data_IF_024899866393
#
_entry.id   IF_024899866393
#
_cell.length_a   1.000
_cell.length_b   1.000
_cell.length_c   1.000
_cell.angle_alpha   90.00
_cell.angle_beta   90.00
_cell.angle_gamma   90.00
#
_symmetry.space_group_name_H-M   'P 1'
#
loop_
_entity.id
_entity.type
_entity.pdbx_description
1 polymer ?
#
# COMPACT_ATOMS: atom_id res chain seq x y z
N UNK A 1 31.67 -18.80 -42.81
CA UNK A 1 32.63 -17.77 -42.29
C UNK A 1 31.81 -16.01 -42.67
N UNK A 2 30.68 -15.49 -43.40
CA UNK A 2 30.20 -14.47 -43.57
C UNK A 2 29.14 -14.42 -42.15
N UNK A 3 28.43 -14.78 -41.55
CA UNK A 3 27.40 -14.57 -40.55
C UNK A 3 28.19 -14.64 -39.36
N UNK A 4 28.77 -15.24 -38.61
CA UNK A 4 29.33 -14.37 -37.30
C UNK A 4 29.70 -12.75 -37.73
N UNK A 5 30.33 -12.88 -39.15
CA UNK A 5 30.89 -11.36 -38.60
C UNK A 5 30.05 -10.16 -38.62
N UNK A 6 28.95 -11.22 -39.49
CA UNK A 6 27.65 -10.18 -39.87
C UNK A 6 26.72 -9.64 -38.42
N UNK A 7 26.59 -10.48 -37.43
CA UNK A 7 26.12 -10.51 -36.39
C UNK A 7 27.01 -9.84 -35.20
N UNK A 8 28.59 -10.06 -35.33
CA UNK A 8 29.34 -9.20 -34.70
C UNK A 8 29.34 -7.37 -35.48
N UNK A 9 28.81 -7.24 -36.34
CA UNK A 9 28.58 -6.10 -37.18
C UNK A 9 27.37 -5.40 -36.77
N UNK A 10 26.25 -6.17 -36.24
CA UNK A 10 25.04 -5.24 -35.92
C UNK A 10 25.11 -5.70 -34.43
N UNK A 11 25.99 -6.73 -33.49
CA UNK A 11 26.06 -5.87 -32.56
C UNK A 11 26.75 -5.37 -32.00
N UNK A 12 27.73 -4.68 -33.07
CA UNK A 12 28.64 -3.63 -32.20
C UNK A 12 27.61 -2.35 -32.44
N UNK A 13 27.00 -2.09 -33.98
CA UNK A 13 26.03 -1.17 -34.47
C UNK A 13 25.15 -1.01 -33.17
N UNK A 14 24.70 -2.06 -32.78
CA UNK A 14 22.94 -1.76 -31.66
C UNK A 14 23.84 -1.14 -30.40
N UNK A 15 25.10 -1.71 -30.29
CA UNK A 15 25.92 -1.06 -28.91
C UNK A 15 26.76 0.25 -29.00
N UNK A 16 26.67 0.52 -30.11
CA UNK A 16 27.48 2.58 -30.20
C UNK A 16 26.13 2.77 -30.52
N UNK A 17 24.72 2.43 -31.06
CA UNK A 17 23.81 2.89 -31.28
C UNK A 17 22.97 3.14 -29.95
N UNK A 18 23.11 2.37 -28.84
CA UNK A 18 22.53 2.38 -27.47
C UNK A 18 23.50 3.05 -26.59
N UNK A 19 24.87 2.86 -26.99
CA UNK A 19 25.65 4.01 -26.41
C UNK A 19 25.58 5.64 -26.92
N UNK A 20 25.75 5.72 -28.04
CA UNK A 20 25.12 6.81 -28.73
C UNK A 20 24.07 7.48 -27.89
N UNK A 21 22.81 6.57 -27.73
CA UNK A 21 21.65 7.36 -27.26
C UNK A 21 21.62 7.65 -25.75
N UNK A 22 22.42 6.67 -25.01
CA UNK A 22 22.34 6.87 -23.29
C UNK A 22 23.20 8.19 -23.03
N UNK A 23 24.47 8.23 -24.40
CA UNK A 23 25.84 9.00 -23.73
C UNK A 23 25.62 10.28 -24.50
N UNK A 24 25.04 10.36 -25.65
CA UNK A 24 24.63 11.71 -26.50
C UNK A 24 24.00 12.34 -26.11
N UNK A 25 23.15 12.08 -25.20
CA UNK A 25 21.58 13.28 -25.04
C UNK A 25 22.86 14.60 -23.98
N UNK A 26 22.61 16.05 -24.81
CA UNK A 26 22.95 16.84 -23.96
C UNK A 26 22.50 17.27 -22.79
N UNK A 27 23.32 17.30 -21.93
CA UNK A 27 23.00 17.28 -20.26
C UNK A 27 22.17 18.94 -20.61
N UNK A 28 21.01 18.56 -20.46
CA UNK A 28 20.09 19.91 -19.66
C UNK A 28 20.46 20.60 -18.40
N UNK A 29 20.64 22.32 -19.01
CA UNK A 29 20.74 23.10 -17.87
C UNK A 29 20.56 22.43 -16.20
N UNK A 30 20.66 22.53 -15.15
CA UNK A 30 20.52 22.47 -13.87
C UNK A 30 19.60 21.21 -13.57
N UNK A 31 19.82 19.80 -14.48
CA UNK A 31 19.75 18.74 -13.90
C UNK A 31 20.11 18.39 -12.37
N UNK A 32 19.06 17.63 -11.63
CA UNK A 32 19.98 17.13 -10.34
C UNK A 32 20.98 16.39 -10.47
N UNK A 33 22.21 16.54 -9.72
CA UNK A 33 23.09 15.50 -9.42
C UNK A 33 22.62 13.86 -10.23
N UNK A 34 23.84 13.21 -10.38
CA UNK A 34 23.42 11.57 -9.96
C UNK A 34 23.59 10.56 -11.41
N UNK A 35 23.44 9.51 -11.39
CA UNK A 35 24.26 8.42 -12.28
C UNK A 35 23.14 7.92 -12.80
N UNK A 36 22.98 7.52 -14.33
CA UNK A 36 22.41 7.05 -14.55
C UNK A 36 21.96 5.37 -15.10
N UNK A 37 23.39 4.66 -14.12
CA UNK A 37 23.66 3.47 -13.96
C UNK A 37 24.33 2.63 -15.27
N UNK A 38 23.43 1.20 -15.41
CA UNK A 38 23.65 0.47 -16.72
C UNK A 38 23.05 0.74 -17.68
N UNK A 39 23.35 0.91 -18.86
CA UNK A 39 22.93 0.75 -20.19
C UNK A 39 20.65 -0.07 -19.96
N UNK A 40 19.96 0.46 -20.46
CA UNK A 40 18.72 -0.11 -20.00
C UNK A 40 18.30 -0.55 -19.11
N UNK A 41 19.06 -1.08 -18.33
CA UNK A 41 18.39 -1.45 -16.33
C UNK A 41 18.41 -0.69 -16.00
N UNK A 42 19.27 0.44 -16.09
CA UNK A 42 20.05 1.55 -14.79
C UNK A 42 20.25 1.52 -13.44
N UNK A 43 19.41 1.83 -12.54
CA UNK A 43 19.86 1.45 -10.93
C UNK A 43 18.82 0.55 -10.74
N UNK A 44 17.61 -0.02 -11.14
CA UNK A 44 16.59 -0.24 -10.77
C UNK A 44 16.94 -1.72 -9.59
N UNK A 45 18.05 -2.61 -10.13
CA UNK A 45 18.44 -3.88 -9.32
C UNK A 45 18.88 -3.07 -7.80
N UNK A 46 19.74 -2.27 -7.97
CA UNK A 46 20.01 -1.71 -6.65
C UNK A 46 19.29 -0.85 -6.13
N UNK A 47 18.01 -0.27 -6.52
CA UNK A 47 16.92 0.08 -6.15
C UNK A 47 16.05 -0.67 -5.09
N UNK A 48 16.05 -1.68 -5.25
CA UNK A 48 15.03 -2.65 -5.68
C UNK A 48 15.14 -3.60 -4.50
N UNK A 49 16.76 -3.73 -4.15
CA UNK A 49 17.05 -4.75 -3.06
C UNK A 49 16.55 -4.83 -1.59
N UNK A 50 16.19 -5.64 -1.58
CA UNK A 50 15.60 -5.36 0.48
C UNK A 50 16.58 -5.13 1.43
N UNK A 51 15.51 -4.38 2.18
CA UNK A 51 16.07 -3.61 3.48
C UNK A 51 15.08 -3.51 4.42
N UNK A 52 16.02 -3.73 5.63
CA UNK A 52 14.68 -3.21 7.02
C UNK A 52 13.94 -2.36 6.74
N UNK A 53 12.42 -2.65 6.79
CA UNK A 53 11.30 -1.62 6.92
C UNK A 53 11.47 -0.28 7.18
N UNK A 54 12.30 -0.59 8.60
CA UNK A 54 12.85 0.87 9.67
C UNK A 54 14.00 1.68 8.72
N UNK A 55 13.90 1.62 7.41
CA UNK A 55 15.16 1.78 6.67
C UNK A 55 14.99 2.68 5.37
N UNK A 56 15.30 3.47 4.72
CA UNK A 56 15.63 3.95 3.45
C UNK A 56 16.30 3.00 2.34
N UNK A 57 16.93 2.07 3.10
CA UNK A 57 18.00 1.14 2.30
C UNK A 57 19.19 1.91 1.42
N UNK A 58 20.25 0.95 1.32
CA UNK A 58 21.50 1.55 0.96
C UNK A 58 21.54 2.27 -0.35
N UNK A 59 20.93 1.95 -1.08
CA UNK A 59 20.44 2.63 -2.70
C UNK A 59 20.30 4.26 -2.02
N UNK A 60 19.20 4.46 -0.72
CA UNK A 60 19.02 5.84 -0.69
C UNK A 60 19.71 6.53 -0.42
N UNK A 61 20.44 5.78 0.87
CA UNK A 61 21.47 6.17 1.93
C UNK A 61 23.06 6.96 1.03
N UNK A 62 23.18 6.15 -0.10
CA UNK A 62 24.82 6.06 -0.90
C UNK A 62 24.40 7.52 -1.89
N UNK A 63 22.79 7.72 -2.34
CA UNK A 63 23.18 8.51 -3.57
C UNK A 63 22.97 10.40 -2.22
N UNK A 64 21.66 9.67 -1.55
CA UNK A 64 21.56 11.32 -0.61
C UNK A 64 22.62 11.67 -0.13
N UNK A 65 23.88 10.74 0.55
CA UNK A 65 25.09 10.86 0.59
C UNK A 65 25.99 11.45 -0.51
N UNK A 66 25.76 11.30 -1.15
CA UNK A 66 26.77 11.65 -2.59
C UNK A 66 26.28 12.70 -3.36
N UNK A 67 24.78 12.67 -3.52
CA UNK A 67 24.43 13.63 -4.69
C UNK A 67 23.51 14.87 -3.89
N UNK A 68 23.09 14.51 -2.71
CA UNK A 68 22.14 15.49 -1.88
C UNK A 68 20.73 14.86 -2.25
N UNK A 69 19.45 15.43 -1.43
CA UNK A 69 18.39 14.94 -1.04
C UNK A 69 17.49 14.77 -2.54
N UNK A 70 17.85 15.23 -3.64
CA UNK A 70 17.24 15.40 -5.27
C UNK A 70 18.06 15.01 -5.84
N UNK A 71 18.08 13.88 -6.84
CA UNK A 71 18.91 13.09 -7.46
C UNK A 71 18.37 12.52 -8.70
N UNK A 72 19.17 12.70 -10.23
CA UNK A 72 18.44 11.72 -11.13
C UNK A 72 18.91 10.42 -10.99
N UNK A 73 18.54 9.23 -11.47
CA UNK A 73 18.94 8.26 -11.81
C UNK A 73 17.82 7.69 -13.63
N UNK A 74 18.32 6.29 -13.55
CA UNK A 74 17.33 5.79 -14.52
C UNK A 74 17.06 4.51 -13.80
N UNK A 75 15.60 4.40 -13.49
CA UNK A 75 15.09 3.41 -12.63
C UNK A 75 13.75 3.08 -13.36
N UNK A 76 13.48 1.82 -13.45
CA UNK A 76 12.18 0.95 -13.94
C UNK A 76 11.92 1.34 -15.89
N UNK A 77 13.14 1.35 -16.86
CA UNK A 77 13.47 1.61 -17.95
C UNK A 77 13.17 3.04 -18.22
N UNK A 78 13.12 3.93 -17.28
CA UNK A 78 13.17 5.28 -17.36
C UNK A 78 14.15 6.33 -16.67
N UNK A 79 14.28 7.41 -17.49
CA UNK A 79 15.04 8.59 -16.67
C UNK A 79 14.16 8.95 -15.83
N UNK A 80 14.93 9.12 -14.20
CA UNK A 80 14.07 9.61 -13.54
C UNK A 80 14.72 10.76 -12.59
N UNK A 81 13.67 11.73 -12.01
CA UNK A 81 14.79 12.28 -10.45
C UNK A 81 14.05 11.60 -9.34
N UNK A 82 14.74 11.31 -8.51
CA UNK A 82 14.06 10.32 -6.78
C UNK A 82 14.25 11.97 -5.91
N UNK A 83 13.32 11.98 -5.28
CA UNK A 83 13.01 13.14 -4.18
C UNK A 83 13.09 12.49 -2.69
N UNK A 84 13.92 12.73 -1.99
CA UNK A 84 14.05 12.45 -0.68
C UNK A 84 13.77 13.74 0.12
N UNK A 85 13.43 14.56 -0.50
CA UNK A 85 13.76 15.95 0.01
C UNK A 85 11.80 16.10 0.61
N UNK A 86 11.51 16.61 1.45
CA UNK A 86 10.21 16.94 2.07
C UNK A 86 8.96 17.88 1.52
N UNK A 87 9.89 19.33 0.82
CA UNK A 87 9.34 20.24 0.09
C UNK A 87 9.13 20.10 -1.53
N UNK A 88 9.70 19.24 -1.87
CA UNK A 88 9.47 18.34 -3.02
C UNK A 88 8.83 17.27 -3.06
N UNK A 89 8.29 16.90 -2.34
CA UNK A 89 7.63 15.35 -2.18
C UNK A 89 6.31 15.92 -1.61
N UNK A 90 5.77 17.24 -1.36
CA UNK A 90 4.97 17.87 -0.79
C UNK A 90 4.51 18.25 -1.95
N UNK A 91 5.21 19.31 -2.78
CA UNK A 91 4.74 20.13 -4.24
C UNK A 91 4.53 19.13 -5.09
N UNK A 92 5.16 17.99 -5.18
CA UNK A 92 4.83 16.77 -6.20
C UNK A 92 3.38 16.19 -5.93
N UNK A 93 3.08 16.00 -4.52
CA UNK A 93 1.64 15.75 -4.40
C UNK A 93 0.46 16.50 -4.41
N UNK A 94 0.78 17.85 -4.24
CA UNK A 94 0.00 18.81 -4.45
C UNK A 94 -0.45 18.95 -5.18
N UNK A 95 0.21 18.91 -6.38
CA UNK A 95 0.62 19.18 -7.91
C UNK A 95 0.07 18.39 -9.02
N UNK A 96 -0.53 17.19 -8.50
CA UNK A 96 -1.10 15.87 -9.02
C UNK A 96 -2.20 16.69 -10.23
N UNK A 97 -2.11 16.44 -11.32
CA UNK A 97 -2.92 16.70 -12.45
C UNK A 97 -2.38 18.24 -13.00
N UNK A 98 -1.73 18.84 -12.55
CA UNK A 98 -1.15 20.60 -13.05
C UNK A 98 -0.45 20.17 -13.83
N UNK A 99 1.09 19.83 -12.58
CA UNK A 99 2.55 19.55 -13.32
C UNK A 99 2.91 18.12 -13.17
N UNK A 100 2.41 17.02 -12.49
CA UNK A 100 2.33 15.76 -12.38
C UNK A 100 1.69 14.88 -12.78
N UNK A 101 1.54 13.87 -13.40
CA UNK A 101 0.76 12.52 -13.10
C UNK A 101 1.70 11.35 -12.88
N UNK A 102 0.32 10.47 -12.70
CA UNK A 102 0.19 9.13 -11.55
C UNK A 102 0.85 8.50 -12.98
N UNK A 103 2.28 7.75 -13.20
CA UNK A 103 3.05 6.97 -14.13
C UNK A 103 3.78 5.59 -14.28
N UNK A 104 2.46 4.97 -13.45
CA UNK A 104 2.98 3.36 -13.16
C UNK A 104 3.98 2.83 -14.59
N UNK A 105 4.82 1.61 -13.82
CA UNK A 105 5.47 1.14 -15.29
C UNK A 105 3.95 0.01 -15.94
N UNK A 106 4.49 -0.34 -17.55
CA UNK A 106 3.27 -0.75 -17.85
C UNK A 106 3.05 -2.23 -17.64
N UNK A 107 3.91 -3.61 -16.91
CA UNK A 107 3.38 -4.43 -16.67
C UNK A 107 2.30 -4.40 -15.20
N UNK A 108 2.14 -3.05 -14.56
CA UNK A 108 1.38 -3.33 -13.35
C UNK A 108 0.11 -2.71 -14.45
N UNK A 109 -0.02 -1.92 -15.38
CA UNK A 109 -1.12 -2.03 -16.24
C UNK A 109 -1.64 -3.84 -16.65
N UNK A 110 -0.79 -4.28 -16.72
CA UNK A 110 -1.45 -5.81 -17.13
C UNK A 110 -1.82 -6.75 -15.69
N UNK A 111 -1.13 -6.28 -14.59
CA UNK A 111 -1.93 -6.68 -13.16
C UNK A 111 -3.56 -6.14 -12.91
N UNK A 112 -3.29 -4.85 -12.80
CA UNK A 112 -4.02 -3.60 -12.47
C UNK A 112 -5.31 -3.29 -13.16
N UNK A 113 -5.21 -3.09 -14.77
CA UNK A 113 -6.23 -2.96 -15.41
C UNK A 113 -6.07 -2.10 -15.72
N UNK A 114 -6.88 -0.89 -17.01
CA UNK A 114 -6.20 -0.06 -17.39
C UNK A 114 -7.46 1.13 -16.99
N UNK A 115 -8.23 1.06 -16.23
CA UNK A 115 -9.33 1.45 -15.50
C UNK A 115 -9.34 1.51 -13.82
N UNK A 116 -7.98 0.84 -13.18
CA UNK A 116 -7.79 1.08 -12.18
C UNK A 116 -7.46 2.32 -11.39
N UNK A 117 -8.38 2.57 -9.91
CA UNK A 117 -8.00 4.29 -9.69
C UNK A 117 -6.33 4.47 -9.82
N UNK A 118 -5.56 3.37 -9.62
CA UNK A 118 -3.91 3.95 -9.68
C UNK A 118 -3.58 4.32 -10.89
N UNK A 119 -4.00 3.51 -11.95
CA UNK A 119 -3.23 4.04 -13.45
C UNK A 119 -4.31 5.22 -14.16
N UNK A 120 -5.46 5.34 -14.09
CA UNK A 120 -6.29 6.40 -14.41
C UNK A 120 -5.69 8.01 -13.85
N UNK A 121 -6.28 8.72 -14.58
CA UNK A 121 -5.79 10.92 -14.31
C UNK A 121 -7.01 11.29 -14.67
N UNK A 122 -7.15 12.54 -14.35
CA UNK A 122 -8.23 13.39 -14.71
C UNK A 122 -9.15 13.06 -14.43
N UNK A 123 -10.27 13.47 -14.92
CA UNK A 123 -11.81 13.42 -14.87
C UNK A 123 -12.17 11.86 -14.59
N UNK A 124 -11.60 10.95 -15.05
CA UNK A 124 -11.95 9.51 -15.16
C UNK A 124 -11.52 9.31 -13.58
N UNK A 125 -9.82 9.26 -13.32
CA UNK A 125 -9.72 9.41 -11.97
C UNK A 125 -10.41 9.95 -10.41
N UNK A 126 -11.07 11.14 -10.76
CA UNK A 126 -12.24 12.02 -9.79
C UNK A 126 -13.20 11.35 -9.73
N UNK A 127 -14.06 10.78 -11.03
CA UNK A 127 -14.99 9.96 -10.81
C UNK A 127 -15.00 8.68 -10.41
N UNK A 128 -14.00 7.53 -10.15
CA UNK A 128 -13.67 6.38 -10.16
C UNK A 128 -13.14 6.60 -8.43
N UNK A 129 -12.63 8.06 -8.24
CA UNK A 129 -11.84 8.20 -6.72
C UNK A 129 -13.84 8.43 -5.78
N UNK A 130 -14.02 8.67 -6.50
CA UNK A 130 -15.74 9.45 -5.76
C UNK A 130 -16.26 8.26 -5.43
N UNK A 131 -16.62 7.25 -5.81
CA UNK A 131 -17.06 5.69 -5.55
C UNK A 131 -16.42 5.45 -4.11
N UNK A 132 -14.68 5.46 -4.21
CA UNK A 132 -14.11 5.05 -3.19
C UNK A 132 -14.21 5.96 -1.51
N UNK A 133 -14.52 7.00 -2.20
CA UNK A 133 -14.85 7.97 -0.82
C UNK A 133 -15.97 7.86 -0.46
N UNK A 134 -17.05 7.69 -1.51
CA UNK A 134 -18.37 7.52 -0.91
C UNK A 134 -18.38 5.90 0.05
N UNK A 135 -17.42 4.52 -0.24
CA UNK A 135 -17.86 3.75 0.40
C UNK A 135 -17.26 3.93 1.83
N UNK A 136 -15.94 4.69 2.01
CA UNK A 136 -15.61 4.90 3.05
C UNK A 136 -16.36 5.83 4.03
N UNK A 137 -16.86 6.74 3.84
CA UNK A 137 -17.79 7.72 4.05
C UNK A 137 -19.00 7.04 4.69
N UNK A 138 -19.71 6.60 4.04
CA UNK A 138 -20.83 5.25 4.87
C UNK A 138 -20.20 4.35 5.71
N UNK A 139 -19.36 3.88 5.44
CA UNK A 139 -19.02 2.33 6.17
C UNK A 139 -18.23 3.07 7.50
N UNK A 140 -17.25 3.92 7.27
CA UNK A 140 -16.44 4.49 8.63
C UNK A 140 -17.36 4.03 9.63
N UNK A 141 -18.17 4.56 9.60
CA UNK A 141 -19.25 4.87 11.30
C UNK A 141 -20.15 4.16 11.13
N UNK A 142 -20.96 3.30 10.33
CA UNK A 142 -21.67 2.42 9.99
C UNK A 142 -21.77 1.53 11.15
N UNK A 143 -22.85 1.22 12.26
CA UNK A 143 -23.08 -0.05 12.97
C UNK A 143 -23.07 -0.95 12.30
N UNK A 144 -23.44 -1.91 11.11
CA UNK A 144 -23.15 -2.55 10.37
C UNK A 144 -22.06 -3.23 10.47
N UNK A 145 -20.83 -1.91 10.28
CA UNK A 145 -19.63 -2.10 9.90
C UNK A 145 -18.98 -2.46 10.75
N UNK A 146 -19.74 -1.61 11.85
CA UNK A 146 -18.29 -1.64 12.92
C UNK A 146 -18.94 -2.88 13.76
N UNK A 147 -20.07 -3.74 13.99
CA UNK A 147 -19.98 -5.00 14.29
C UNK A 147 -19.38 -5.85 13.97
N UNK A 148 -19.98 -6.06 12.25
CA UNK A 148 -19.03 -6.93 11.46
C UNK A 148 -17.85 -6.74 11.13
N UNK A 149 -16.50 -5.56 11.59
CA UNK A 149 -15.18 -5.42 11.83
C UNK A 149 -14.97 -6.32 13.47
N UNK A 150 -16.06 -5.94 14.41
CA UNK A 150 -15.73 -6.84 15.58
C UNK A 150 -15.83 -8.27 15.28
N UNK A 151 -17.07 -8.83 15.77
CA UNK A 151 -17.31 -9.92 15.26
C UNK A 151 -16.21 -11.12 14.07
N UNK A 152 -15.92 -10.55 13.00
CA UNK A 152 -14.75 -11.16 12.12
C UNK A 152 -13.23 -10.98 12.94
N UNK A 153 -13.20 -10.17 14.01
CA UNK A 153 -11.83 -9.58 14.93
C UNK A 153 -12.30 -10.89 15.93
N UNK A 154 -13.18 -11.06 16.86
CA UNK A 154 -13.14 -12.42 17.46
C UNK A 154 -13.59 -13.61 17.13
N UNK A 155 -13.83 -13.91 16.43
CA UNK A 155 -13.88 -15.15 15.18
C UNK A 155 -12.18 -15.44 15.28
N UNK A 156 -11.92 -14.77 14.45
CA UNK A 156 -10.54 -14.53 14.08
C UNK A 156 -9.36 -14.95 15.63
N UNK A 157 -9.59 -14.12 16.58
CA UNK A 157 -8.97 -14.62 17.47
C UNK A 157 -9.55 -15.89 18.35
N UNK A 158 -10.57 -15.76 18.25
CA UNK A 158 -11.25 -17.45 19.09
C UNK A 158 -10.51 -18.88 18.10
N UNK A 159 -9.67 -18.42 17.20
CA UNK A 159 -9.59 -19.98 16.27
C UNK A 159 -7.98 -19.93 16.65
N UNK A 160 -7.49 -19.17 17.42
CA UNK A 160 -6.40 -18.76 18.14
C UNK A 160 -6.28 -19.58 19.60
N UNK A 161 -7.58 -19.67 19.83
CA UNK A 161 -7.43 -20.11 22.21
C UNK A 161 -6.62 -21.61 22.02
N UNK A 162 -6.13 -22.18 20.80
CA UNK A 162 -5.86 -23.63 21.19
C UNK A 162 -4.56 -23.84 20.34
N UNK A 163 -3.69 -22.76 20.10
CA UNK A 163 -2.22 -22.46 19.31
C UNK A 163 -1.47 -21.96 20.17
N UNK A 164 -0.70 -22.42 20.51
CA UNK A 164 0.53 -21.67 20.74
C UNK A 164 1.75 -20.72 19.94
N UNK A 165 1.24 -21.10 18.61
CA UNK A 165 1.70 -20.22 17.93
C UNK A 165 0.97 -19.38 16.54
N UNK A 166 0.82 -18.73 15.84
CA UNK A 166 0.31 -18.20 14.59
C UNK A 166 0.73 -17.49 13.54
N UNK A 167 0.80 -17.41 12.10
CA UNK A 167 1.58 -16.98 11.19
C UNK A 167 0.56 -15.51 11.34
N UNK A 168 1.06 -14.31 11.99
CA UNK A 168 -0.15 -13.59 12.48
C UNK A 168 -0.54 -12.72 10.95
N UNK A 169 0.54 -12.32 9.72
CA UNK A 169 0.75 -12.00 8.65
C UNK A 169 -0.54 -12.29 7.57
N UNK A 170 -0.28 -13.71 7.53
CA UNK A 170 -1.77 -14.63 6.92
C UNK A 170 -2.93 -14.07 7.48
N UNK A 171 -3.01 -14.52 8.71
CA UNK A 171 -4.37 -13.83 9.61
C UNK A 171 -5.01 -12.61 9.41
N UNK A 172 -4.03 -11.71 9.16
CA UNK A 172 -4.49 -10.00 8.92
C UNK A 172 -4.49 -10.32 7.62
N UNK A 173 -3.87 -10.88 6.35
CA UNK A 173 -4.94 -10.99 4.87
C UNK A 173 -6.16 -11.51 4.90
N UNK A 174 -6.21 -12.58 5.89
CA UNK A 174 -7.45 -13.31 5.69
C UNK A 174 -8.49 -12.36 6.42
N UNK A 175 -8.13 -11.66 7.92
CA UNK A 175 -9.51 -11.01 7.89
C UNK A 175 -9.59 -9.80 6.84
N UNK A 176 -8.26 -8.84 6.67
CA UNK A 176 -8.70 -7.61 6.19
C UNK A 176 -9.51 -8.04 4.63
N UNK A 177 -9.36 -9.29 3.67
CA UNK A 177 -10.25 -9.87 2.68
C UNK A 177 -11.40 -9.94 3.26
N UNK A 178 -11.55 -10.88 3.95
CA UNK A 178 -12.67 -10.86 4.32
C UNK A 178 -13.91 -9.82 5.07
N UNK A 179 -12.79 -8.35 5.84
CA UNK A 179 -13.91 -7.16 6.01
C UNK A 179 -14.37 -7.11 4.29
N UNK A 180 -13.30 -6.86 3.59
CA UNK A 180 -13.57 -6.13 2.51
C UNK A 180 -14.87 -6.72 1.46
N UNK A 181 -14.44 -8.27 1.54
CA UNK A 181 -15.62 -8.54 0.56
C UNK A 181 -17.04 -8.78 1.78
N UNK A 182 -17.50 -8.69 2.60
CA UNK A 182 -17.96 -8.83 3.29
C UNK A 182 -19.12 -7.36 3.21
N UNK A 183 -18.68 -6.24 3.10
CA UNK A 183 -19.18 -5.37 2.85
C UNK A 183 -18.97 -4.56 1.55
N UNK A 184 -18.56 -4.96 0.52
CA UNK A 184 -18.78 -4.74 -0.56
C UNK A 184 -19.46 -5.19 -1.62
N UNK A 185 -19.70 -6.78 -1.05
CA UNK A 185 -19.99 -8.06 -2.08
C UNK A 185 -21.49 -8.66 -1.37
N UNK A 186 -21.43 -8.51 0.00
CA UNK A 186 -21.65 -9.48 1.11
C UNK A 186 -22.10 -10.72 0.73
N UNK A 187 -20.38 -11.19 1.04
CA UNK A 187 -19.41 -12.67 0.49
C UNK A 187 -19.82 -12.63 2.15
N UNK A 188 -19.94 -13.93 2.76
CA UNK A 188 -19.22 -14.20 3.88
C UNK A 188 -18.33 -14.62 4.10
N UNK A 189 -17.39 -14.81 5.06
CA UNK A 189 -15.95 -15.83 5.18
C UNK A 189 -16.19 -17.54 4.71
N UNK A 190 -17.09 -18.22 5.34
CA UNK A 190 -17.71 -19.43 5.09
C UNK A 190 -17.89 -19.72 3.67
N UNK A 191 -18.62 -18.89 3.22
CA UNK A 191 -18.70 -19.00 1.37
C UNK A 191 -17.50 -19.96 0.57
N UNK A 192 -17.81 -20.74 -0.01
CA UNK A 192 -16.51 -21.45 -0.60
C UNK A 192 -16.44 -20.48 -2.08
N UNK A 193 -16.76 -19.03 -2.32
CA UNK A 193 -16.19 -18.12 -3.22
C UNK A 193 -15.17 -17.30 -2.48
N UNK A 194 -15.38 -16.99 -1.03
CA UNK A 194 -14.54 -16.42 -0.53
C UNK A 194 -13.14 -16.74 0.00
N UNK A 195 -13.03 -18.16 -0.08
CA UNK A 195 -11.86 -19.29 -0.10
C UNK A 195 -10.80 -19.07 -1.98
N UNK A 196 -12.11 -19.12 -2.40
CA UNK A 196 -11.40 -18.85 -3.95
C UNK A 196 -11.36 -17.23 -4.57
N UNK A 197 -11.30 -16.54 -4.11
CA UNK A 197 -11.40 -14.87 -4.03
C UNK A 197 -9.94 -14.74 -3.72
N UNK A 198 -9.66 -15.73 -2.24
CA UNK A 198 -8.66 -15.17 -1.63
C UNK A 198 -7.11 -16.04 -2.37
N UNK A 199 -7.41 -17.25 -2.54
CA UNK A 199 -6.34 -17.49 -3.21
C UNK A 199 -5.72 -16.74 -4.83
N UNK A 200 -6.94 -16.62 -5.39
CA UNK A 200 -6.80 -15.61 -6.50
C UNK A 200 -5.98 -14.71 -6.05
N UNK A 201 -6.31 -13.79 -4.95
CA UNK A 201 -5.26 -12.17 -4.56
C UNK A 201 -4.01 -12.62 -4.06
N UNK A 202 -4.03 -13.97 -3.29
CA UNK A 202 -2.67 -14.41 -3.23
C UNK A 202 -1.46 -14.54 -4.49
N UNK A 203 -1.88 -15.06 -5.23
CA UNK A 203 -1.48 -15.50 -6.65
C UNK A 203 -1.51 -13.95 -7.29
N UNK A 204 -2.15 -13.16 -7.28
CA UNK A 204 -2.05 -12.37 -8.25
C UNK A 204 -1.12 -11.04 -7.27
N UNK A 205 -1.14 -11.06 -6.24
CA UNK A 205 -0.01 -10.35 -5.11
C UNK A 205 1.62 -10.59 -5.97
N UNK A 206 1.86 -11.94 -6.07
CA UNK A 206 3.07 -12.53 -6.64
C UNK A 206 3.65 -11.80 -7.73
N UNK A 207 2.82 -10.73 -8.58
CA UNK A 207 2.82 -10.32 -9.52
C UNK A 207 3.46 -8.94 -9.60
N UNK A 208 3.50 -8.39 -8.58
CA UNK A 208 3.98 -6.77 -8.18
C UNK A 208 5.26 -6.95 -7.74
N UNK A 209 5.65 -8.27 -7.21
CA UNK A 209 6.94 -8.46 -6.87
C UNK A 209 7.64 -8.96 -7.44
N UNK A 210 7.49 -9.40 -8.61
CA UNK A 210 8.08 -10.48 -9.69
C UNK A 210 8.45 -9.72 -10.86
N UNK A 211 9.96 -10.22 -11.70
CA UNK A 211 9.72 -9.70 -13.20
C UNK A 211 9.00 -10.25 -13.94
N UNK A 212 8.56 -9.35 -15.03
CA UNK A 212 7.11 -8.83 -15.67
C UNK A 212 7.51 -9.68 -17.14
N UNK A 213 7.87 -10.98 -17.04
CA UNK A 213 7.96 -11.95 -17.84
C UNK A 213 7.20 -12.73 -18.35
N UNK A 214 6.11 -12.72 -19.26
CA UNK A 214 4.61 -13.68 -19.46
C UNK A 214 5.50 -14.63 -20.39
N UNK A 215 6.37 -15.52 -19.18
CA UNK A 215 7.04 -17.04 -19.83
C UNK A 215 5.54 -17.45 -18.99
N UNK A 216 5.09 -18.66 -19.88
CA UNK A 216 4.02 -19.89 -18.97
C UNK A 216 5.04 -20.43 -17.83
N UNK A 217 4.10 -20.13 -16.67
CA UNK A 217 4.68 -20.56 -15.10
C UNK A 217 5.42 -19.47 -14.34
N UNK A 218 5.61 -18.40 -15.15
CA UNK A 218 6.08 -17.40 -14.60
C UNK A 218 5.53 -16.71 -13.10
N UNK A 219 5.79 -16.36 -11.89
CA UNK A 219 5.08 -15.78 -10.95
C UNK A 219 4.58 -14.74 -11.66
N UNK A 220 4.74 -13.70 -12.44
CA UNK A 220 4.08 -12.64 -13.33
C UNK A 220 2.91 -13.40 -14.39
N UNK A 221 2.97 -14.45 -15.02
CA UNK A 221 1.68 -14.74 -16.07
C UNK A 221 0.96 -15.47 -14.98
N UNK A 222 1.52 -16.22 -13.88
CA UNK A 222 0.32 -16.60 -13.07
C UNK A 222 -0.85 -15.56 -12.53
N UNK A 223 -0.17 -14.20 -12.03
CA UNK A 223 -0.65 -12.81 -11.53
C UNK A 223 -1.72 -12.70 -12.52
N UNK A 224 -1.05 -12.73 -13.72
CA UNK A 224 -1.93 -12.09 -14.72
C UNK A 224 -3.45 -13.03 -15.15
N UNK A 225 -2.86 -14.25 -15.00
CA UNK A 225 -4.35 -14.85 -15.21
C UNK A 225 -5.09 -15.53 -13.41
N UNK A 226 -4.43 -14.64 -12.56
CA UNK A 226 -5.06 -14.83 -11.25
C UNK A 226 -5.84 -13.39 -11.38
N UNK A 227 -5.63 -11.96 -11.74
CA UNK A 227 -6.67 -10.92 -12.41
C UNK A 227 -7.78 -11.61 -13.07
N UNK A 228 -7.46 -11.78 -14.09
CA UNK A 228 -8.71 -12.22 -15.25
C UNK A 228 -9.32 -13.41 -14.60
N UNK A 229 -9.07 -14.61 -13.49
CA UNK A 229 -10.30 -15.33 -12.89
C UNK A 229 -10.91 -14.19 -11.89
N UNK A 230 -10.03 -13.49 -11.09
CA UNK A 230 -10.66 -12.81 -9.93
C UNK A 230 -11.76 -11.50 -10.77
N UNK A 231 -11.44 -10.76 -12.10
CA UNK A 231 -12.58 -9.82 -12.91
C UNK A 231 -13.80 -11.07 -13.41
N UNK A 232 -13.53 -12.30 -13.99
CA UNK A 232 -14.62 -13.06 -14.16
C UNK A 232 -15.46 -13.45 -12.82
N UNK A 233 -15.32 -13.62 -11.45
CA UNK A 233 -15.95 -14.01 -10.50
C UNK A 233 -16.88 -13.03 -9.91
N UNK A 234 -15.94 -11.54 -10.14
CA UNK A 234 -16.76 -10.32 -10.14
C UNK A 234 -18.12 -10.16 -10.82
N UNK A 235 -17.42 -10.10 -11.85
CA UNK A 235 -18.59 -10.29 -13.50
C UNK A 235 -19.71 -11.22 -13.04
N UNK A 236 -19.38 -12.66 -12.42
CA UNK A 236 -20.53 -13.13 -12.22
C UNK A 236 -21.38 -12.85 -11.46
N UNK A 237 -20.95 -12.27 -9.94
CA UNK A 237 -21.39 -11.70 -9.16
C UNK A 237 -22.11 -10.50 -9.59
N UNK A 238 -21.99 -9.56 -10.38
CA UNK A 238 -22.49 -8.66 -10.79
C UNK A 238 -23.78 -9.48 -11.59
N UNK A 239 -23.54 -9.69 -12.89
CA UNK A 239 -24.49 -10.77 -13.47
C UNK A 239 -26.12 -11.16 -12.90
N UNK A 240 -25.15 -12.01 -11.81
CA UNK A 240 -26.24 -12.93 -10.73
C UNK A 240 -27.79 -11.61 -10.09
N UNK A 241 -26.29 -10.78 -9.49
CA UNK A 241 -26.96 -9.69 -8.72
C UNK A 241 -28.26 -8.66 -9.91
N UNK A 242 -28.01 -8.35 -10.83
CA UNK A 242 -28.60 -7.95 -12.31
C UNK A 242 -29.87 -8.52 -12.47
N UNK A 243 -29.90 -9.70 -12.57
CA UNK A 243 -30.97 -11.02 -12.74
C UNK A 243 -32.15 -10.76 -11.71
N UNK A 244 -31.96 -10.73 -10.57
CA UNK A 244 -32.41 -11.20 -9.46
C UNK A 244 -33.52 -9.76 -8.98
N UNK A 245 -33.33 -8.55 -10.11
CA UNK A 245 -33.91 -7.20 -9.54
C UNK A 245 -34.23 -6.89 -8.69
N UNK A 246 -32.88 -7.35 -7.52
CA UNK A 246 -32.98 -6.06 -6.14
C UNK A 246 -32.80 -5.29 -6.24
N UNK A 247 -34.36 -4.48 -5.83
CA UNK A 247 -34.01 -3.22 -5.89
C UNK A 247 -34.29 -2.89 -4.72
N UNK A 248 -32.97 -1.68 -5.30
CA UNK A 248 -31.99 -0.92 -4.60
C UNK A 248 -32.49 -0.24 -3.02
N UNK A 249 -33.08 -0.96 -2.09
CA UNK A 249 -33.70 -0.06 -0.78
C UNK A 249 -33.02 -0.92 0.06
N UNK A 250 -31.77 -1.09 0.55
CA UNK A 250 -30.79 -1.69 1.70
C UNK A 250 -30.07 -2.48 0.90
N UNK A 251 -29.47 -2.30 0.30
CA UNK A 251 -28.39 -3.12 -0.75
C UNK A 251 -27.10 -2.47 -0.35
N UNK A 252 -25.55 -3.31 -0.34
CA UNK A 252 -24.64 -3.30 -0.02
C UNK A 252 -23.83 -2.95 -1.34
N UNK A 253 -22.53 -2.22 -0.93
CA UNK A 253 -21.91 -1.19 -1.87
C UNK A 253 -21.99 -1.72 -3.31
N UNK A 254 -21.73 -2.61 -3.67
CA UNK A 254 -22.25 -3.07 -5.05
C UNK A 254 -23.53 -2.52 -5.50
N UNK A 255 -24.50 -2.56 -5.01
CA UNK A 255 -25.61 -2.45 -5.58
C UNK A 255 -26.13 -0.65 -5.98
N UNK A 256 -25.14 -0.08 -4.89
CA UNK A 256 -24.66 0.90 -5.49
C UNK A 256 -24.18 1.77 -6.31
N UNK A 257 -23.14 1.17 -6.64
CA UNK A 257 -22.16 0.90 -8.11
C UNK A 257 -23.22 0.36 -9.31
N UNK A 258 -24.04 -0.81 -9.11
CA UNK A 258 -25.07 -0.98 -10.11
C UNK A 258 -26.20 -0.40 -10.38
N UNK A 259 -26.52 0.02 -9.97
CA UNK A 259 -27.42 1.70 -10.35
C UNK A 259 -26.81 2.64 -11.25
N UNK A 260 -25.73 2.73 -11.00
CA UNK A 260 -25.03 3.92 -11.75
C UNK A 260 -25.17 4.14 -13.02
N UNK A 261 -25.70 4.55 -13.75
CA UNK A 261 -25.85 4.20 -15.33
C UNK A 261 -24.48 5.27 -15.86
N UNK A 262 -23.49 5.92 -15.15
CA UNK A 262 -22.32 6.40 -15.76
C UNK A 262 -21.29 5.85 -16.07
N UNK A 263 -21.50 4.60 -14.95
CA UNK A 263 -19.98 3.81 -15.13
C UNK A 263 -20.30 2.47 -16.42
N UNK A 264 -19.50 2.42 -16.86
CA UNK A 264 -18.97 0.97 -17.73
C UNK A 264 -19.04 -0.02 -17.29
N UNK A 265 -19.23 -1.06 -17.49
CA UNK A 265 -19.82 -2.34 -16.86
C UNK A 265 -18.02 -2.96 -16.31
N UNK A 266 -16.72 -2.38 -17.04
CA UNK A 266 -15.75 -2.63 -16.87
C UNK A 266 -14.89 -1.96 -15.57
N UNK A 267 -15.92 -0.48 -15.34
CA UNK A 267 -15.41 0.51 -14.86
C UNK A 267 -15.97 -0.33 -13.51
N UNK A 268 -17.32 -0.97 -13.12
CA UNK A 268 -17.68 -1.68 -11.89
C UNK A 268 -16.82 -2.48 -11.40
N UNK A 269 -16.72 -3.05 -12.63
CA UNK A 269 -15.35 -4.35 -12.07
C UNK A 269 -14.13 -3.99 -11.37
N UNK A 270 -13.69 -3.21 -12.04
CA UNK A 270 -11.96 -2.19 -11.76
C UNK A 270 -12.36 -1.84 -10.07
N UNK A 271 -13.11 -1.14 -9.79
CA UNK A 271 -13.77 -0.40 -8.99
C UNK A 271 -13.99 -1.25 -7.78
N UNK A 272 -14.32 -2.51 -7.76
CA UNK A 272 -14.48 -3.61 -6.97
C UNK A 272 -13.03 -4.32 -6.51
N UNK A 273 -12.92 -4.38 -7.59
CA UNK A 273 -11.05 -4.97 -7.78
C UNK A 273 -10.06 -4.55 -6.57
N UNK A 274 -9.92 -2.92 -7.33
CA UNK A 274 -9.38 -1.55 -6.59
C UNK A 274 -9.48 -1.52 -5.05
N UNK A 275 -10.27 -1.90 -4.65
CA UNK A 275 -11.25 -1.97 -3.50
C UNK A 275 -11.23 -3.05 -2.68
N UNK A 276 -11.04 -4.05 -3.04
CA UNK A 276 -10.61 -5.14 -2.70
C UNK A 276 -9.35 -5.41 -2.54
N UNK A 277 -8.42 -4.92 -3.64
CA UNK A 277 -6.58 -5.25 -3.41
C UNK A 277 -6.45 -3.67 -2.07
N UNK A 278 -7.03 -2.92 -2.42
CA UNK A 278 -6.19 -1.85 -1.46
C UNK A 278 -7.04 -1.96 0.29
N UNK A 279 -8.04 -2.79 0.34
CA UNK A 279 -8.00 -2.89 1.62
C UNK A 279 -7.27 -4.24 2.41
N UNK A 280 -7.52 -4.80 1.28
CA UNK A 280 -6.24 -6.31 1.87
C UNK A 280 -5.03 -6.04 1.80
N UNK A 281 -4.35 -5.77 1.01
CA UNK A 281 -2.92 -5.81 1.52
C UNK A 281 -2.26 -5.04 2.22
N UNK A 282 -2.49 -3.30 2.15
CA UNK A 282 -2.13 -1.98 2.98
C UNK A 282 -2.71 -2.40 4.49
N UNK A 283 -4.00 -2.94 4.89
CA UNK A 283 -4.51 -2.83 5.79
C UNK A 283 -3.94 -4.15 6.85
N UNK A 284 -3.87 -5.35 6.11
CA UNK A 284 -3.00 -6.70 6.82
C UNK A 284 -1.25 -6.17 7.09
N UNK A 285 -0.38 -5.51 6.07
CA UNK A 285 1.16 -5.08 6.20
C UNK A 285 0.61 -4.26 7.54
N UNK A 286 0.12 -2.97 7.25
CA UNK A 286 0.29 -2.56 8.87
C UNK A 286 -0.32 -2.80 10.07
N UNK A 287 -1.60 -3.77 10.48
CA UNK A 287 -1.90 -4.24 11.37
C UNK A 287 -0.46 -5.30 11.73
N UNK A 288 0.52 -5.72 10.67
CA UNK A 288 1.61 -7.13 11.00
C UNK A 288 2.68 -5.76 11.41
N UNK A 289 2.79 -4.67 10.93
CA UNK A 289 4.09 -4.14 11.71
C UNK A 289 3.36 -3.45 12.67
N UNK A 290 2.26 -3.23 13.12
CA UNK A 290 2.08 -2.24 14.66
C UNK A 290 2.52 -3.80 15.40
N UNK A 291 1.85 -4.93 15.40
CA UNK A 291 2.32 -6.03 16.07
C UNK A 291 2.98 -6.50 16.33
N UNK A 292 4.03 -6.62 15.46
CA UNK A 292 5.44 -6.09 15.32
C UNK A 292 6.41 -5.27 16.69
N UNK A 293 5.87 -3.85 16.37
CA UNK A 293 6.59 -2.97 17.18
C UNK A 293 5.92 -2.93 18.20
N UNK A 294 4.87 -2.87 18.67
CA UNK A 294 4.34 -3.01 20.20
C UNK A 294 5.05 -4.26 21.15
N UNK A 295 5.48 -5.68 20.09
CA UNK A 295 6.48 -6.46 20.32
C UNK A 295 8.08 -5.99 20.75
N UNK A 296 8.04 -4.97 20.60
CA UNK A 296 9.19 -4.70 21.05
C UNK A 296 9.29 -3.08 21.56
N UNK A 297 8.29 -2.74 22.07
CA UNK A 297 7.76 -1.44 22.63
C UNK A 297 7.08 -1.79 23.86
N UNK A 298 7.65 -2.13 24.73
CA UNK A 298 6.70 -2.42 26.09
C UNK A 298 6.29 -1.38 27.06
N UNK A 299 6.71 -0.18 26.86
CA UNK A 299 5.52 0.76 27.41
C UNK A 299 4.93 1.43 26.36
N UNK A 300 4.75 1.37 25.22
CA UNK A 300 4.11 1.99 24.25
C UNK A 300 2.24 0.50 24.41
N UNK A 301 3.19 -0.24 24.18
CA UNK A 301 1.64 -1.88 24.92
C UNK A 301 1.46 -1.69 25.99
N UNK A 302 1.72 -1.22 26.69
CA UNK A 302 1.08 -0.77 28.04
C UNK A 302 0.29 0.36 28.04
N UNK A 303 0.46 1.22 28.04
CA UNK A 303 -0.10 2.39 27.64
C UNK A 303 -1.44 2.41 26.60
N UNK A 304 -1.39 1.49 25.39
CA UNK A 304 -2.31 1.22 24.76
C UNK A 304 -3.24 0.52 25.49
N UNK A 305 -2.55 -0.84 26.39
CA UNK A 305 -3.82 -1.67 27.39
C UNK A 305 -4.77 -0.74 28.09
N UNK A 306 -4.04 -0.06 28.78
CA UNK A 306 -4.64 0.90 29.61
C UNK A 306 -5.48 1.81 28.78
N UNK A 307 -5.58 2.29 27.90
CA UNK A 307 -6.86 2.66 26.97
C UNK A 307 -7.94 1.78 26.19
N UNK A 308 -7.50 0.91 26.42
CA UNK A 308 -8.56 -0.06 26.19
C UNK A 308 -9.28 -0.92 26.98
N UNK A 309 -8.69 -0.92 28.47
CA UNK A 309 -9.07 -1.46 29.55
C UNK A 309 -10.24 -0.11 30.17
N UNK A 310 -9.80 0.92 30.13
CA UNK A 310 -10.52 2.20 29.82
C UNK A 310 -11.58 2.52 29.64
N UNK A 311 -11.84 2.44 28.13
CA UNK A 311 -13.14 1.99 27.27
C UNK A 311 -13.90 0.53 27.54
N UNK A 312 -13.27 -0.47 28.19
CA UNK A 312 -14.34 -1.42 28.39
C UNK A 312 -14.71 -1.54 29.70
N UNK A 313 -14.40 -0.94 30.60
CA UNK A 313 -14.54 -1.16 31.84
C UNK A 313 -16.18 0.32 31.88
N UNK A 314 -16.04 0.88 31.02
CA UNK A 314 -17.05 1.91 30.44
C UNK A 314 -18.46 1.11 29.92
N UNK A 315 -18.27 -0.42 29.83
CA UNK A 315 -19.42 -1.33 28.94
C UNK A 315 -19.84 -2.03 29.64
N UNK A 316 -21.09 -2.51 29.17
CA UNK A 316 -21.81 -4.14 29.62
C UNK A 316 -20.98 -4.69 29.80
N UNK A 317 -20.97 -6.03 29.92
CA UNK A 317 -20.29 -7.27 29.52
C UNK A 317 -21.39 -7.99 28.29
N UNK A 318 -20.39 -8.02 27.27
CA UNK A 318 -20.73 -8.67 26.21
C UNK A 318 -21.45 -7.07 25.00
N UNK A 319 -21.15 -5.87 25.36
CA UNK A 319 -22.20 -4.88 24.43
C UNK A 319 -20.76 -4.32 23.73
N UNK A 320 -20.93 -4.65 22.35
CA UNK A 320 -19.94 -4.04 21.69
C UNK A 320 -19.37 -2.73 21.17
N UNK A 321 -18.22 -2.59 21.14
CA UNK A 321 -18.01 -1.44 20.23
C UNK A 321 -18.65 -0.60 19.52
N UNK A 322 -18.59 1.02 19.33
CA UNK A 322 -19.53 1.34 18.35
C UNK A 322 -18.61 2.91 18.56
N UNK A 323 -19.31 3.57 17.37
CA UNK A 323 -18.07 4.97 16.89
C UNK A 323 -18.10 6.34 17.92
N UNK A 324 -18.49 5.79 19.16
CA UNK A 324 -18.04 6.68 20.39
C UNK A 324 -16.88 6.20 21.19
N UNK A 325 -16.80 5.06 20.74
CA UNK A 325 -15.89 4.33 21.75
C UNK A 325 -14.59 4.64 20.77
N UNK A 326 -14.78 4.04 19.56
CA UNK A 326 -13.62 4.43 18.62
C UNK A 326 -12.76 5.83 18.67
N UNK A 327 -13.86 7.12 18.91
CA UNK A 327 -13.73 8.29 19.23
C UNK A 327 -12.59 8.36 20.56
N UNK A 328 -12.52 7.62 21.55
CA UNK A 328 -11.75 7.37 22.56
C UNK A 328 -10.38 7.44 22.59
N UNK A 329 -9.84 6.34 21.14
CA UNK A 329 -8.98 6.05 21.17
C UNK A 329 -7.54 6.46 20.80
N UNK A 330 -7.37 7.85 21.27
CA UNK A 330 -6.60 8.99 21.04
C UNK A 330 -4.91 7.77 20.62
N UNK A 331 -4.58 7.22 21.80
CA UNK A 331 -3.16 6.62 21.85
C UNK A 331 -2.84 5.74 20.64
N UNK A 332 -4.35 5.21 20.76
CA UNK A 332 -4.35 3.85 19.40
C UNK A 332 -3.95 4.50 18.02
N UNK A 333 -4.49 5.71 17.83
CA UNK A 333 -4.85 6.45 16.36
C UNK A 333 -2.92 6.95 16.46
N UNK A 334 -2.49 7.02 17.34
CA UNK A 334 -0.93 7.59 17.35
C UNK A 334 -0.40 6.11 17.49
N UNK A 335 -0.59 5.48 17.37
CA UNK A 335 0.44 3.77 17.18
C UNK A 335 0.25 3.58 16.04
N UNK A 336 -0.56 3.81 15.25
CA UNK A 336 -1.01 3.35 14.15
C UNK A 336 -0.37 4.62 13.33
N UNK A 337 -0.13 5.79 13.39
CA UNK A 337 0.25 6.79 12.48
C UNK A 337 1.70 6.52 13.00
N UNK A 338 2.60 6.20 14.04
CA UNK A 338 3.92 5.89 13.80
C UNK A 338 4.30 4.51 13.24
N UNK A 339 2.86 3.44 13.36
CA UNK A 339 3.78 2.31 12.86
C UNK A 339 3.43 2.54 11.32
N UNK A 340 2.80 3.23 11.15
CA UNK A 340 2.82 3.74 8.99
C UNK A 340 4.41 4.84 9.32
N UNK A 341 5.08 5.40 9.62
CA UNK A 341 5.87 6.67 9.48
C UNK A 341 7.11 5.40 9.63
N UNK A 342 7.04 4.42 10.65
CA UNK A 342 8.23 3.29 11.14
C UNK A 342 8.26 2.23 9.74
N UNK A 343 7.21 1.53 9.15
CA UNK A 343 6.74 0.57 8.85
C UNK A 343 6.86 0.03 7.09
N UNK A 344 7.09 1.90 6.38
CA UNK A 344 7.44 2.15 4.96
C UNK A 344 6.37 1.19 4.14
N UNK A 345 4.93 1.14 4.03
CA UNK A 345 3.88 0.34 3.68
C UNK A 345 3.60 0.83 2.24
N UNK A 346 3.78 2.15 1.98
CA UNK A 346 4.26 2.18 0.95
C UNK A 346 5.26 3.53 0.45
N UNK A 347 6.31 2.71 0.49
CA UNK A 347 7.80 3.74 -0.03
C UNK A 347 7.15 4.66 -0.94
N UNK A 348 6.86 4.78 -2.02
CA UNK A 348 7.05 6.08 -3.14
C UNK A 348 6.20 5.80 -3.68
N UNK A 349 5.95 6.75 -4.76
CA UNK A 349 4.48 6.55 -5.75
C UNK A 349 5.09 7.02 -6.78
N UNK A 350 5.13 6.53 -8.19
CA UNK A 350 5.66 6.76 -9.37
C UNK A 350 4.86 7.61 -9.96
N UNK A 351 5.55 9.73 -10.58
CA UNK A 351 4.98 10.25 -11.30
C UNK A 351 5.37 10.52 -12.33
N UNK A 352 4.92 11.05 -13.17
CA UNK A 352 5.25 11.65 -14.50
C UNK A 352 5.58 13.38 -14.76
N UNK A 353 6.50 14.39 -15.01
CA UNK A 353 6.47 15.43 -14.93
C UNK A 353 5.90 15.59 -16.55
N UNK A 354 4.87 16.63 -16.05
CA UNK A 354 4.02 16.98 -17.73
C UNK A 354 4.48 17.92 -18.83
N UNK A 355 5.20 18.92 -17.94
CA UNK A 355 6.22 20.40 -18.78
C UNK A 355 7.28 20.45 -17.24
N UNK A 356 8.47 21.05 -18.31
CA UNK A 356 9.48 21.18 -17.50
C UNK A 356 9.02 22.16 -16.09
N UNK A 357 10.07 21.80 -15.21
CA UNK A 357 9.42 22.42 -14.16
C UNK A 357 10.82 22.52 -13.42
N UNK A 358 10.52 24.02 -12.59
CA UNK A 358 11.71 24.58 -11.72
C UNK A 358 11.16 24.25 -10.35
N UNK A 359 12.26 23.77 -9.76
CA UNK A 359 12.25 23.74 -7.97
C UNK A 359 13.45 23.70 -7.61
N UNK A 360 13.70 25.40 -6.89
CA UNK A 360 15.17 25.59 -6.31
C UNK A 360 16.19 25.31 -7.55
N UNK A 361 17.10 25.66 -7.27
CA UNK A 361 18.05 25.01 -8.63
C UNK A 361 17.65 24.40 -9.37
N UNK A 362 17.20 23.15 -9.27
CA UNK A 362 16.88 22.31 -10.08
C UNK A 362 16.14 22.61 -10.94
N UNK A 363 15.74 21.59 -12.70
CA UNK A 363 15.38 21.47 -13.85
C UNK A 363 14.58 19.91 -13.25
N UNK A 364 13.04 19.98 -13.14
CA UNK A 364 13.02 18.49 -13.44
C UNK A 364 12.20 18.32 -15.40
N UNK A 365 12.69 18.11 -15.84
CA UNK A 365 12.40 18.08 -17.90
C UNK A 365 10.66 17.47 -17.38
N UNK A 366 10.13 17.97 -18.41
CA UNK A 366 9.06 16.83 -19.26
C UNK A 366 9.18 15.13 -19.76
N UNK A 367 7.97 14.74 -19.15
CA UNK A 367 8.23 13.63 -19.59
C UNK A 367 9.29 12.35 -18.67
N UNK A 368 10.02 13.12 -18.00
CA UNK A 368 10.77 12.29 -16.76
C UNK A 368 10.05 11.90 -15.68
N UNK A 369 10.26 10.37 -15.23
CA UNK A 369 9.54 9.79 -14.22
C UNK A 369 10.44 10.89 -12.84
N UNK A 370 9.09 10.56 -11.75
CA UNK A 370 9.60 11.64 -10.38
C UNK A 370 9.00 10.37 -9.46
N UNK A 371 9.58 10.16 -8.62
CA UNK A 371 9.41 9.41 -7.37
C UNK A 371 9.77 10.13 -5.97
N UNK A 372 8.89 10.57 -6.08
CA UNK A 372 8.90 11.00 -4.07
C UNK A 372 8.94 10.23 -2.94
N UNK A 373 10.04 10.16 -2.67
CA UNK A 373 10.43 8.94 -1.57
C UNK A 373 9.89 9.14 -0.11
N UNK A 374 8.63 8.88 -0.06
CA UNK A 374 7.77 9.17 1.33
C UNK A 374 8.55 8.65 2.51
N UNK A 375 9.12 7.36 2.65
CA UNK A 375 9.87 6.91 3.71
C UNK A 375 10.89 8.39 4.09
N UNK A 376 11.85 8.80 3.24
CA UNK A 376 12.70 9.25 3.17
C UNK A 376 12.78 10.37 4.31
N UNK A 377 11.50 10.86 4.27
CA UNK A 377 10.89 11.97 4.85
C UNK A 377 10.84 11.48 6.27
N UNK A 378 10.30 10.22 6.63
CA UNK A 378 10.10 9.44 8.17
C UNK A 378 11.10 9.19 8.71
N UNK A 379 12.62 9.44 8.27
CA UNK A 379 13.40 8.89 8.76
C UNK A 379 14.18 10.04 8.89
N UNK A 380 14.07 11.44 8.41
CA UNK A 380 14.51 12.25 8.59
C UNK A 380 15.46 12.66 9.95
N UNK A 381 16.65 13.05 10.27
CA UNK A 381 16.87 13.39 11.73
C UNK A 381 16.82 14.66 12.01
N UNK A 382 16.36 15.57 10.58
CA UNK A 382 16.31 17.00 10.72
C UNK A 382 14.56 17.08 10.98
N UNK A 383 13.86 16.60 11.00
CA UNK A 383 13.02 16.64 11.01
C UNK A 383 11.97 15.90 12.28
N UNK A 384 12.42 15.13 12.57
CA UNK A 384 12.39 14.07 13.88
C UNK A 384 13.85 13.84 14.48
N UNK A 385 13.06 13.75 15.92
CA UNK A 385 14.19 13.44 16.91
C UNK A 385 13.77 12.03 16.92
N UNK A 386 14.94 11.27 17.32
CA UNK A 386 15.41 9.74 17.53
C UNK A 386 13.96 9.17 16.26
N UNK A 387 14.36 9.20 14.78
CA UNK A 387 13.89 8.94 14.09
C UNK A 387 13.23 7.60 13.60
N UNK A 388 14.26 6.67 14.39
CA UNK A 388 13.86 5.72 14.29
C UNK A 388 13.70 4.16 15.08
N UNK A 389 13.53 5.39 16.02
CA UNK A 389 12.52 4.65 17.60
C UNK A 389 11.31 4.77 17.16
N UNK A 390 10.44 3.77 17.53
CA UNK A 390 8.89 3.67 17.10
C UNK A 390 8.39 4.22 18.66
N UNK A 391 8.18 5.34 18.64
CA UNK A 391 7.69 6.44 19.34
C UNK A 391 6.29 6.87 19.56
N UNK A 392 5.15 6.42 19.93
CA UNK A 392 3.89 6.98 18.88
C UNK A 392 3.57 8.17 20.40
N UNK A 393 3.91 8.65 21.54
CA UNK A 393 3.86 9.65 21.86
C UNK A 393 4.36 11.26 20.80
N UNK A 394 5.11 11.00 20.05
CA UNK A 394 5.71 12.28 18.93
C UNK A 394 4.07 12.92 18.59
N UNK A 395 2.97 11.87 18.37
CA UNK A 395 1.66 12.58 17.62
C UNK A 395 0.95 13.49 18.53
N UNK A 396 1.28 13.45 20.06
CA UNK A 396 0.47 14.18 21.06
C UNK A 396 0.97 15.95 20.61
N UNK A 397 2.32 15.62 19.51
CA UNK A 397 2.98 17.28 18.75
C UNK A 397 2.28 17.82 17.19
N UNK A 398 1.21 18.21 17.73
CA UNK A 398 0.54 18.55 16.05
C UNK A 398 1.56 18.85 14.92
N UNK A 399 2.92 19.14 15.35
CA UNK A 399 4.12 19.41 14.39
C UNK A 399 4.64 18.18 13.34
N UNK A 400 3.83 17.25 14.16
CA UNK A 400 4.23 15.75 13.82
C UNK A 400 3.83 15.70 12.37
N UNK A 401 2.50 15.64 12.50
CA UNK A 401 1.33 15.64 11.32
C UNK A 401 1.83 16.70 10.30
N UNK A 402 2.32 17.35 10.46
CA UNK A 402 2.29 18.27 9.30
C UNK A 402 4.02 17.73 8.87
N UNK A 403 5.00 17.00 9.09
CA UNK A 403 6.41 16.47 8.49
C UNK A 403 6.01 15.18 7.87
N UNK A 404 4.96 14.96 8.52
CA UNK A 404 4.93 12.87 7.87
C UNK A 404 3.32 13.36 7.02
N UNK A 405 3.03 12.30 6.20
CA UNK A 405 2.14 11.94 5.13
C UNK A 405 1.91 10.42 5.03
N UNK A 406 1.45 10.35 6.27
CA UNK A 406 0.87 8.42 6.57
C UNK A 406 0.88 7.85 5.52
N UNK A 407 -0.36 8.64 5.15
CA UNK A 407 -1.80 8.25 4.17
C UNK A 407 -1.26 8.57 2.69
N UNK A 408 0.03 9.30 2.50
CA UNK A 408 0.15 10.62 1.07
C UNK A 408 -0.51 11.78 1.19
N UNK A 409 -0.63 12.40 0.00
CA UNK A 409 -1.53 13.78 0.23
C UNK A 409 -1.48 13.98 -1.04
N UNK A 410 -2.54 15.51 -1.29
CA UNK A 410 -3.02 15.90 -2.35
C UNK A 410 -3.93 15.26 -2.75
N UNK A 411 -4.35 15.51 -4.51
CA UNK A 411 -5.48 14.87 -4.84
C UNK A 411 -5.73 13.30 -4.69
N UNK A 412 -4.59 12.48 -4.22
CA UNK A 412 -4.55 10.92 -4.40
C UNK A 412 -4.03 10.81 -3.15
N UNK A 413 -4.70 11.55 -1.59
CA UNK A 413 -4.45 10.92 -0.57
C UNK A 413 -5.14 10.09 -0.15
N UNK A 414 -4.68 8.67 0.46
CA UNK A 414 -5.79 7.78 0.48
C UNK A 414 -6.86 7.88 1.19
N UNK A 415 -7.91 6.91 0.07
CA UNK A 415 -9.02 7.31 0.35
C UNK A 415 -10.02 6.53 1.62
N UNK A 416 -9.24 5.33 2.02
CA UNK A 416 -9.43 4.29 3.09
C UNK A 416 -8.43 4.54 4.15
N UNK A 417 -8.08 5.72 4.64
CA UNK A 417 -7.58 6.19 5.88
C UNK A 417 -8.04 5.88 7.03
N UNK A 418 -9.18 6.70 6.83
CA UNK A 418 -10.28 6.63 7.95
C UNK A 418 -10.62 5.22 8.66
N UNK A 419 -11.03 4.36 7.67
CA UNK A 419 -11.81 2.88 7.56
C UNK A 419 -10.48 2.08 8.04
N UNK A 420 -9.25 1.73 7.52
CA UNK A 420 -7.89 1.57 7.62
C UNK A 420 -8.12 1.68 9.56
N UNK A 421 -8.02 2.88 9.74
CA UNK A 421 -7.95 3.03 11.29
C UNK A 421 -8.76 2.31 12.11
N UNK A 422 -10.35 2.50 11.79
CA UNK A 422 -11.30 2.01 12.80
C UNK A 422 -10.81 0.22 12.58
N UNK A 423 -10.75 -0.55 11.62
CA UNK A 423 -10.80 -2.16 11.46
C UNK A 423 -9.32 -2.24 11.93
N UNK A 424 -8.41 -1.25 12.44
CA UNK A 424 -7.22 -1.88 12.97
C UNK A 424 -7.39 -1.58 14.47
N UNK A 425 -8.26 -0.12 14.96
CA UNK A 425 -8.57 0.08 16.82
C UNK A 425 -9.58 -1.19 16.87
N UNK A 426 -10.63 -1.57 16.10
CA UNK A 426 -11.30 -2.47 16.87
C UNK A 426 -10.70 -3.99 16.71
N UNK A 427 -9.76 -4.08 15.90
CA UNK A 427 -8.65 -5.28 16.10
C UNK A 427 -7.71 -5.27 17.55
N UNK A 428 -6.85 -3.94 17.45
CA UNK A 428 -6.40 -3.85 18.63
C UNK A 428 -6.85 -3.95 19.73
N UNK A 429 -8.06 -3.04 19.84
CA UNK A 429 -8.84 -3.31 21.35
C UNK A 429 -9.09 -5.19 21.96
N UNK A 430 -9.60 -5.66 20.91
CA UNK A 430 -9.41 -7.23 21.31
C UNK A 430 -8.20 -7.96 21.52
N UNK A 431 -7.10 -7.50 20.56
CA UNK A 431 -6.06 -8.45 20.74
C UNK A 431 -4.90 -7.62 22.29
N UNK A 432 -4.98 -6.53 22.08
CA UNK A 432 -4.38 -6.23 23.68
C UNK A 432 -4.92 -6.53 24.83
N UNK A 433 -6.45 -6.62 25.07
CA UNK A 433 -7.26 -7.29 26.25
C UNK A 433 -7.18 -8.91 26.20
N UNK A 434 -7.18 -9.89 25.25
CA UNK A 434 -6.99 -11.25 25.63
C UNK A 434 -5.66 -11.73 24.92
N UNK A 435 -4.48 -10.95 24.53
CA UNK A 435 -3.94 -11.65 24.60
C UNK A 435 -2.34 -10.91 24.93
N UNK A 436 -1.37 -12.03 24.89
CA UNK A 436 0.14 -11.46 25.10
C UNK A 436 0.93 -12.43 24.23
N UNK A 437 1.64 -11.73 23.51
CA UNK A 437 2.73 -12.09 22.27
C UNK A 437 3.66 -12.12 22.39
N UNK A 438 4.78 -12.83 21.58
CA UNK A 438 6.14 -12.90 21.59
C UNK A 438 6.68 -13.14 20.09
N UNK A 439 6.99 -12.29 19.20
CA UNK A 439 8.07 -12.15 18.71
C UNK A 439 9.18 -12.94 18.01
N UNK A 440 9.80 -13.49 16.61
CA UNK A 440 10.98 -14.03 17.15
C UNK A 440 11.95 -12.58 16.13
N UNK A 441 13.14 -13.52 17.00
CA UNK A 441 14.22 -12.26 16.57
C UNK A 441 14.33 -11.84 15.34
N UNK A 442 14.65 -12.82 14.36
CA UNK A 442 14.78 -13.19 12.78
C UNK A 442 13.54 -13.09 12.38
N UNK A 443 12.31 -12.66 12.09
CA UNK A 443 11.01 -12.89 11.52
C UNK A 443 10.62 -11.11 11.38
N UNK A 444 12.00 -10.36 11.34
CA UNK A 444 11.55 -8.88 10.78
C UNK A 444 10.85 -8.74 9.39
N UNK A 445 10.52 -7.03 9.60
CA UNK A 445 9.54 -6.56 8.74
C UNK A 445 11.04 -6.06 7.44
N UNK A 446 10.69 -6.71 5.70
CA UNK A 446 12.00 -6.58 4.99
C UNK A 446 10.66 -5.53 3.85
N UNK A 447 11.54 -4.29 3.23
CA UNK A 447 10.92 -3.57 2.38
C UNK A 447 11.47 -4.07 0.82
N UNK A 448 10.89 -5.00 -0.03
CA UNK A 448 11.23 -5.28 -1.23
C UNK A 448 10.13 -5.58 -2.36
N UNK A 449 9.84 -5.02 -2.97
CA UNK A 449 9.05 -3.35 -2.75
C UNK A 449 8.28 -3.20 -2.02
N UNK A 450 7.51 -4.25 -1.54
CA UNK A 450 6.49 -3.68 -0.25
C UNK A 450 6.98 -4.59 0.79
N UNK A 451 6.43 -4.23 2.09
CA UNK A 451 7.05 -4.62 3.35
C UNK A 451 6.54 -6.18 3.20
N UNK A 452 7.26 -7.37 3.73
CA UNK A 452 6.71 -8.54 4.20
C UNK A 452 7.89 -9.34 4.78
N UNK A 453 7.47 -10.11 5.75
CA UNK A 453 7.84 -11.13 6.83
C UNK A 453 8.13 -12.14 6.35
N UNK A 454 9.67 -12.36 6.52
CA UNK A 454 9.99 -13.72 5.78
C UNK A 454 9.00 -15.10 6.11
N UNK A 455 8.99 -15.15 7.72
CA UNK A 455 8.09 -16.48 8.25
C UNK A 455 6.68 -15.78 8.79
N UNK A 456 6.23 -14.94 7.83
CA UNK A 456 4.96 -14.66 7.93
C UNK A 456 4.31 -13.46 9.11
N UNK A 457 5.26 -13.36 10.26
CA UNK A 457 5.50 -12.79 11.70
C UNK A 457 4.71 -13.92 12.14
N UNK A 458 5.47 -14.65 12.76
CA UNK A 458 5.19 -16.26 13.59
C UNK A 458 5.02 -15.18 15.04
N UNK A 459 4.06 -15.35 15.96
CA UNK A 459 3.71 -14.80 17.20
C UNK A 459 3.59 -16.21 17.88
N UNK A 460 4.21 -16.21 18.94
CA UNK A 460 4.06 -17.10 19.97
C UNK A 460 3.20 -16.52 20.35
N UNK A 461 1.90 -17.11 21.07
CA UNK A 461 0.50 -16.30 22.07
C UNK A 461 0.55 -16.69 22.90
N UNK A 462 0.02 -16.09 23.97
CA UNK A 462 -1.07 -16.93 25.50
C UNK A 462 -1.91 -15.89 25.82
N UNK A 463 -2.77 -16.89 25.65
CA UNK A 463 -4.31 -16.32 26.25
C UNK A 463 -4.23 -15.72 27.61
N UNK A 464 -5.01 -14.51 27.66
CA UNK A 464 -4.93 -13.53 29.35
C UNK A 464 -6.84 -14.20 29.89
N UNK A 465 -6.24 -14.82 30.90
CA UNK A 465 -7.00 -15.64 32.03
C UNK A 465 -8.25 -14.17 32.51
#
# INVERSE_FOLDING_TARGET
MFLPIILALWLGLALAFLLLHFFGKQELPNLPPGNMGWPILGETISFLKPHKSNSIGSFLQEHCSRYGRIFKSHLFGSPTIVSCDHELNMFILQNEEKLFQASYPKPMHDILGKHSLLMVSGDIHKKIRSFAVSFVGISKSSPEFLHSVETLTISMMDSWRNCKAVSFYKEAKVFALNTMMKHLLSIKPEEPIASTILEDFETFMTGFVSLPLKIPGSAYAKAVKARARLSSTVKGIITEREQRNVGVTGGDFLDGILSNPSLSYEEKISIVLDLLLAGYETTATLMALIVYFLGHAPNALEKLKEEHQGIRKCKEEGETLNWADYKKMEFTSNVICEAMRCGNVVKFVHRKALQDIRFKEFVIPSGWKVFPILTAVNFDATLHENPLEFNPWRWFDESTSKKVSPFGGGPRLCPGAELAKVEIAYFLHHLVLNYRWKTKADDYPLAHPYVQFRRGLLLEIDPIE
#
